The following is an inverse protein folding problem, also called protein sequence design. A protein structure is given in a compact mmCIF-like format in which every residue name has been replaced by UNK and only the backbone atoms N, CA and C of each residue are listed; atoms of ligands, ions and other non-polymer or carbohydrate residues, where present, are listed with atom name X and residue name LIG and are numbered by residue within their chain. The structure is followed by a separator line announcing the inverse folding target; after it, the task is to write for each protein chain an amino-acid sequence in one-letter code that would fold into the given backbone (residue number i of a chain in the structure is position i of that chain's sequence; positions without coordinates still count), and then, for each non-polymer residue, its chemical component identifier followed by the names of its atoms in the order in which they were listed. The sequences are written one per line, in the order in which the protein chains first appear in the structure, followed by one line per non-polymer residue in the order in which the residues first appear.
data_IF_867582760036
#
_entry.id   IF_867582760036
#
_cell.length_a   1.000
_cell.length_b   1.000
_cell.length_c   1.000
_cell.angle_alpha   90.00
_cell.angle_beta   90.00
_cell.angle_gamma   90.00
#
_symmetry.space_group_name_H-M   'P 1'
#
loop_
_entity.id
_entity.type
_entity.pdbx_description
1 polymer ?
#
# COMPACT_ATOMS: atom_id res chain seq x y z
N UNK A 1 -18.66 7.53 -30.19
CA UNK A 1 -16.98 6.92 -30.16
C UNK A 1 -16.81 8.13 -28.41
N UNK A 2 -16.36 7.53 -27.46
CA UNK A 2 -16.18 7.96 -26.16
C UNK A 2 -15.72 9.37 -25.64
N UNK A 3 -16.74 10.63 -25.72
CA UNK A 3 -16.15 11.70 -25.30
C UNK A 3 -15.37 12.01 -23.77
N UNK A 4 -15.25 10.83 -23.39
CA UNK A 4 -14.23 10.55 -22.04
C UNK A 4 -12.85 10.11 -22.18
N UNK A 5 -12.50 9.87 -23.61
CA UNK A 5 -11.23 9.74 -23.58
C UNK A 5 -10.05 11.04 -23.73
N UNK A 6 -10.96 12.31 -23.89
CA UNK A 6 -9.64 13.56 -23.88
C UNK A 6 -9.31 14.01 -22.35
N UNK A 7 -10.53 13.74 -21.25
CA UNK A 7 -10.48 13.78 -20.00
C UNK A 7 -9.52 13.22 -19.49
N UNK A 8 -9.75 11.83 -19.87
CA UNK A 8 -8.24 10.92 -19.53
C UNK A 8 -7.14 10.87 -19.59
N UNK A 9 -6.97 11.82 -20.75
CA UNK A 9 -5.38 12.33 -21.07
C UNK A 9 -5.21 13.65 -20.55
N UNK A 10 -6.11 14.41 -20.20
CA UNK A 10 -5.71 15.41 -19.37
C UNK A 10 -5.20 15.50 -17.65
N UNK A 11 -6.37 13.96 -17.40
CA UNK A 11 -6.12 13.51 -16.09
C UNK A 11 -4.76 12.90 -16.09
N UNK A 12 -3.97 12.06 -16.68
CA UNK A 12 -3.17 11.10 -16.88
C UNK A 12 -1.74 12.01 -16.95
N UNK A 13 -1.92 12.89 -17.63
CA UNK A 13 -0.70 14.21 -17.47
C UNK A 13 -0.82 15.37 -16.33
N UNK A 14 -2.02 15.56 -15.54
CA UNK A 14 -1.99 15.97 -14.44
C UNK A 14 -1.32 14.99 -13.31
N UNK A 15 -1.78 14.11 -12.78
CA UNK A 15 -1.45 12.82 -12.01
C UNK A 15 0.31 12.68 -12.61
N UNK A 16 0.47 12.12 -13.62
CA UNK A 16 2.02 12.15 -13.62
C UNK A 16 3.10 13.39 -13.86
N UNK A 17 2.40 14.63 -14.06
CA UNK A 17 3.12 15.76 -13.27
C UNK A 17 3.05 15.61 -11.61
N UNK A 18 2.11 15.68 -11.01
CA UNK A 18 2.12 15.51 -9.61
C UNK A 18 3.10 15.03 -9.17
N UNK A 19 2.74 13.51 -9.66
CA UNK A 19 3.75 12.69 -9.14
C UNK A 19 5.02 12.88 -9.33
N UNK A 20 5.81 13.42 -10.22
CA UNK A 20 7.22 13.75 -10.41
C UNK A 20 7.05 14.73 -9.62
N UNK A 21 6.50 16.02 -9.52
CA UNK A 21 7.00 17.21 -8.59
C UNK A 21 7.03 16.30 -7.35
N UNK A 22 5.71 15.81 -6.58
CA UNK A 22 6.18 15.07 -5.39
C UNK A 22 7.86 14.65 -5.43
N UNK A 23 7.97 13.88 -6.13
CA UNK A 23 8.75 12.56 -6.42
C UNK A 23 10.10 13.83 -6.37
N UNK A 24 9.91 14.84 -6.85
CA UNK A 24 11.23 15.95 -7.17
C UNK A 24 11.59 16.71 -6.03
N UNK A 25 10.40 16.83 -4.81
CA UNK A 25 10.30 17.36 -3.86
C UNK A 25 10.83 16.55 -2.67
N UNK A 26 10.61 15.16 -3.15
CA UNK A 26 11.32 14.54 -1.93
C UNK A 26 13.03 14.00 -2.29
N UNK A 27 12.94 13.76 -3.24
CA UNK A 27 15.01 13.74 -3.48
C UNK A 27 15.27 14.63 -2.53
N UNK A 28 14.75 16.19 -2.86
CA UNK A 28 15.54 17.25 -2.43
C UNK A 28 15.33 17.11 -0.54
N UNK A 29 14.57 16.47 -0.26
CA UNK A 29 14.46 16.46 1.20
C UNK A 29 14.80 14.99 1.57
N UNK A 30 15.52 14.58 1.07
CA UNK A 30 15.58 12.81 1.40
C UNK A 30 16.98 13.22 2.05
N UNK A 31 17.89 13.85 1.41
CA UNK A 31 19.24 14.48 1.92
C UNK A 31 19.50 14.98 3.98
N UNK A 32 17.84 15.65 3.91
CA UNK A 32 17.71 16.36 5.58
C UNK A 32 16.36 15.10 6.11
N UNK A 33 16.63 14.50 5.97
CA UNK A 33 15.50 13.24 6.09
C UNK A 33 15.82 11.95 7.45
N UNK A 34 15.09 12.40 8.43
CA UNK A 34 15.55 11.86 9.63
C UNK A 34 15.48 10.19 9.54
N UNK A 35 16.42 9.16 9.41
CA UNK A 35 16.43 7.39 9.31
C UNK A 35 15.05 6.85 9.30
N UNK A 36 14.44 7.53 10.42
CA UNK A 36 12.86 7.32 10.89
C UNK A 36 11.98 7.88 9.67
N UNK A 37 11.67 8.40 9.28
CA UNK A 37 10.82 8.86 8.23
C UNK A 37 11.24 8.02 7.07
N UNK A 38 12.42 7.66 6.45
CA UNK A 38 12.76 6.92 5.56
C UNK A 38 12.02 5.33 6.05
N UNK A 39 12.26 4.96 6.73
CA UNK A 39 11.98 3.86 7.65
C UNK A 39 10.59 3.77 7.59
N UNK A 40 9.33 4.49 7.72
CA UNK A 40 8.26 5.03 7.72
C UNK A 40 7.68 4.82 6.43
N UNK A 41 7.96 5.81 5.47
CA UNK A 41 7.52 5.73 4.02
C UNK A 41 8.26 4.56 3.50
N UNK A 42 9.22 3.69 3.39
CA UNK A 42 9.58 2.45 2.91
C UNK A 42 8.42 1.64 3.72
N UNK A 43 7.73 1.37 4.65
CA UNK A 43 6.81 0.93 5.49
C UNK A 43 5.39 1.21 4.33
N UNK A 44 5.34 2.22 4.45
CA UNK A 44 4.43 2.68 3.67
C UNK A 44 4.01 2.42 2.44
N UNK A 45 5.00 2.64 1.43
CA UNK A 45 5.02 2.19 0.10
C UNK A 45 5.00 0.70 0.07
N UNK A 46 5.36 -0.12 0.95
CA UNK A 46 5.14 -1.58 1.13
C UNK A 46 3.87 -1.92 1.06
N UNK A 47 3.34 -1.35 2.09
CA UNK A 47 1.53 -1.32 2.70
C UNK A 47 0.84 -1.11 1.06
N UNK A 48 1.18 -0.50 0.36
CA UNK A 48 0.66 0.79 -0.77
C UNK A 48 0.40 -0.40 -1.68
N UNK A 49 1.63 -0.82 -1.82
CA UNK A 49 1.74 -2.28 -2.98
C UNK A 49 1.10 -3.78 -1.88
N UNK A 50 0.81 -3.96 -1.04
CA UNK A 50 0.03 -5.06 -0.82
C UNK A 50 -1.66 -4.75 -0.88
N UNK A 51 -1.55 -3.49 -0.46
CA UNK A 51 -3.32 -2.70 -0.52
C UNK A 51 -3.97 -3.12 -2.01
N UNK A 52 -3.04 -2.55 -3.14
CA UNK A 52 -3.22 -2.74 -4.85
C UNK A 52 -3.63 -4.25 -5.05
N UNK A 53 -2.50 -5.44 -4.51
CA UNK A 53 -2.75 -6.44 -5.08
C UNK A 53 -4.27 -7.27 -3.63
N UNK A 54 -4.55 -6.72 -2.97
CA UNK A 54 -5.27 -7.15 -2.03
C UNK A 54 -6.77 -7.03 -2.20
N UNK A 55 -6.78 -5.61 -3.66
CA UNK A 55 -7.92 -4.79 -3.37
C UNK A 55 -9.16 -5.42 -4.81
N UNK A 56 -8.42 -6.57 -5.37
CA UNK A 56 -9.32 -7.55 -6.29
C UNK A 56 -10.12 -8.43 -5.71
N UNK A 57 -9.50 -8.59 -4.23
CA UNK A 57 -10.82 -9.96 -3.34
C UNK A 57 -11.85 -8.76 -2.43
N UNK A 58 -11.66 -7.67 -2.23
CA UNK A 58 -13.52 -7.01 -1.60
C UNK A 58 -14.08 -6.38 -2.60
N UNK A 59 -13.05 -6.32 -3.84
CA UNK A 59 -14.16 -5.52 -4.88
C UNK A 59 -14.82 -6.79 -5.91
N UNK A 60 -14.53 -7.79 -5.66
CA UNK A 60 -15.48 -9.11 -5.95
C UNK A 60 -15.95 -9.63 -4.90
N UNK A 61 -16.06 -9.46 -3.74
CA UNK A 61 -16.92 -9.78 -2.88
C UNK A 61 -18.17 -8.48 -2.72
N UNK A 62 -17.81 -7.24 -3.10
CA UNK A 62 -18.32 -6.21 -2.90
C UNK A 62 -19.21 -6.30 -4.40
N UNK A 63 -18.90 -6.63 -5.25
CA UNK A 63 -20.25 -7.28 -6.55
C UNK A 63 -20.53 -8.45 -6.88
N UNK A 64 -20.19 -9.47 -5.60
CA UNK A 64 -21.22 -9.59 -5.52
C UNK A 64 -22.53 -9.92 -4.48
N UNK A 65 -21.96 -9.37 -3.46
CA UNK A 65 -23.27 -8.44 -2.72
C UNK A 65 -24.05 -7.39 -3.58
N UNK A 66 -23.03 -6.76 -4.64
CA UNK A 66 -23.95 -5.60 -5.01
C UNK A 66 -25.50 -6.79 -5.93
N UNK A 67 -24.81 -7.55 -6.85
CA UNK A 67 -25.53 -8.59 -7.94
C UNK A 67 -26.62 -8.97 -6.68
N UNK A 68 -26.22 -9.54 -5.80
CA UNK A 68 -27.72 -9.87 -4.52
C UNK A 68 -28.68 -9.11 -4.25
N UNK A 69 -28.18 -7.47 -4.56
CA UNK A 69 -29.27 -6.39 -4.01
C UNK A 69 -29.46 -5.36 -5.36
N UNK A 70 -29.68 -6.38 -6.15
CA UNK A 70 -30.51 -5.90 -7.72
C UNK A 70 -32.38 -5.80 -7.65
N UNK A 71 -32.78 -5.78 -6.26
CA UNK A 71 -33.73 -5.46 -6.24
C UNK A 71 -33.76 -4.06 -5.59
N UNK A 72 -33.00 -3.23 -4.72
CA UNK A 72 -32.90 -1.58 -4.45
C UNK A 72 -33.00 -0.92 -5.36
N UNK A 73 -33.99 0.10 -5.14
CA UNK A 73 -34.25 1.45 -5.45
C UNK A 73 -32.76 1.97 -6.16
N UNK A 74 -32.66 3.03 -7.09
CA UNK A 74 -31.63 3.58 -7.67
C UNK A 74 -30.72 4.41 -6.92
N UNK A 75 -31.71 5.16 -5.67
CA UNK A 75 -31.07 5.76 -4.72
C UNK A 75 -30.34 4.91 -3.57
N UNK A 76 -30.57 3.93 -3.42
CA UNK A 76 -29.71 3.57 -2.45
C UNK A 76 -28.75 2.89 -3.39
N UNK A 77 -28.31 2.39 -4.27
CA UNK A 77 -26.71 2.60 -5.37
C UNK A 77 -26.67 3.94 -4.89
N UNK A 78 -26.41 5.38 -5.08
CA UNK A 78 -26.33 6.51 -4.95
C UNK A 78 -25.10 6.65 -3.50
N UNK A 79 -26.21 5.97 -2.49
CA UNK A 79 -25.22 6.24 -1.27
C UNK A 79 -24.27 4.78 -0.94
N UNK A 80 -24.73 3.95 -1.48
CA UNK A 80 -23.69 2.41 -1.43
C UNK A 80 -22.27 2.97 -1.90
N UNK A 81 -22.87 3.36 -3.20
CA UNK A 81 -21.06 3.92 -3.76
C UNK A 81 -19.88 4.18 -3.20
N UNK A 82 -20.34 5.22 -2.22
CA UNK A 82 -19.31 5.49 -1.23
C UNK A 82 -19.00 4.61 -0.08
N UNK A 83 -20.06 4.00 0.64
CA UNK A 83 -20.24 2.94 1.87
C UNK A 83 -19.13 1.71 1.16
N UNK A 84 -19.61 1.28 -0.27
CA UNK A 84 -18.62 0.21 -0.84
C UNK A 84 -17.44 0.91 -0.80
N UNK A 85 -16.87 1.83 -1.49
CA UNK A 85 -15.33 2.56 -1.42
C UNK A 85 -14.77 2.48 -0.10
N UNK A 86 -15.25 2.71 0.71
CA UNK A 86 -14.93 2.61 2.01
C UNK A 86 -14.91 1.16 2.53
N UNK A 87 -16.24 0.32 2.47
CA UNK A 87 -15.36 -1.24 2.50
C UNK A 87 -14.38 -1.89 2.44
N UNK A 88 -14.27 -1.07 0.79
CA UNK A 88 -12.95 -2.17 -0.15
C UNK A 88 -11.86 -1.49 0.44
N UNK A 89 -11.98 -0.27 0.95
CA UNK A 89 -10.28 0.95 1.20
C UNK A 89 -9.87 -0.07 2.68
N UNK A 90 -11.06 -0.19 3.69
CA UNK A 90 -10.94 -0.75 5.04
C UNK A 90 -9.90 -2.08 4.97
N UNK A 91 -11.38 -3.06 3.87
CA UNK A 91 -10.73 -4.15 4.35
C UNK A 91 -9.02 -4.53 3.48
N UNK A 92 -9.36 -3.81 2.64
CA UNK A 92 -7.75 -3.82 1.36
C UNK A 92 -6.68 -3.26 2.54
N UNK A 93 -6.79 -2.58 3.41
CA UNK A 93 -6.20 -2.02 4.27
C UNK A 93 -5.85 -3.24 5.63
N UNK A 94 -6.82 -3.54 6.05
CA UNK A 94 -6.96 -4.40 7.38
C UNK A 94 -6.51 -5.62 6.82
N UNK A 95 -6.36 -6.07 5.20
CA UNK A 95 -5.53 -7.42 5.07
C UNK A 95 -4.04 -7.02 4.70
N UNK A 96 -3.93 -6.00 4.10
CA UNK A 96 -2.82 -5.55 3.88
C UNK A 96 -1.75 -5.70 5.35
N UNK A 97 -2.44 -4.65 6.42
CA UNK A 97 -1.96 -4.61 7.41
C UNK A 97 -2.00 -5.51 8.73
N UNK A 98 -3.32 -6.90 8.09
CA UNK A 98 -2.83 -8.09 8.69
C UNK A 98 -1.42 -9.14 8.62
N UNK A 99 -1.63 -8.96 7.02
CA UNK A 99 -0.22 -9.22 6.13
C UNK A 99 1.34 -8.97 6.75
N UNK A 100 1.05 -7.66 7.34
CA UNK A 100 2.21 -6.97 7.54
C UNK A 100 2.60 -7.51 9.18
N UNK A 101 1.52 -7.46 10.06
CA UNK A 101 1.13 -8.10 11.69
C UNK A 101 1.73 -9.61 11.88
N UNK A 102 1.12 -10.62 10.58
CA UNK A 102 1.41 -12.01 11.22
C UNK A 102 2.38 -12.56 10.51
N UNK A 103 3.23 -12.84 11.23
CA UNK A 103 4.70 -13.47 10.77
C UNK A 103 4.84 -14.68 10.09
N UNK A 104 4.08 -15.34 8.86
CA UNK A 104 5.30 -15.64 8.08
C UNK A 104 5.54 -15.03 6.85
N UNK A 105 5.69 -13.87 6.63
CA UNK A 105 5.72 -13.36 4.98
C UNK A 105 6.47 -11.89 5.57
N UNK A 106 7.05 -11.73 6.87
CA UNK A 106 8.53 -10.90 7.06
C UNK A 106 9.54 -11.49 6.60
N UNK A 107 9.70 -12.96 6.67
CA UNK A 107 10.72 -14.08 6.22
C UNK A 107 11.12 -13.36 4.70
N UNK A 108 9.39 -13.80 3.61
CA UNK A 108 9.47 -13.31 2.15
C UNK A 108 9.95 -12.21 2.04
N UNK A 109 9.62 -11.12 2.81
CA UNK A 109 9.64 -9.98 2.36
C UNK A 109 10.75 -9.31 2.23
N UNK A 110 11.94 -10.06 3.11
CA UNK A 110 13.18 -9.58 3.13
C UNK A 110 13.24 -8.63 4.17
N UNK A 111 12.46 -8.22 4.89
CA UNK A 111 12.75 -7.18 6.25
C UNK A 111 14.10 -8.11 7.51
N UNK A 112 15.21 -7.44 7.32
CA UNK A 112 15.95 -8.08 8.28
C UNK A 112 15.50 -8.18 9.71
N UNK A 113 15.11 -9.38 9.84
CA UNK A 113 14.71 -9.74 11.55
C UNK A 113 16.38 -9.40 12.07
N UNK A 114 16.12 -8.32 12.76
CA UNK A 114 17.64 -7.95 14.00
C UNK A 114 17.47 -8.96 14.94
N UNK A 115 17.29 -10.42 15.04
CA UNK A 115 17.91 -11.17 16.02
C UNK A 115 19.05 -12.52 15.72
N UNK A 116 19.54 -11.95 14.34
CA UNK A 116 21.16 -13.25 14.18
C UNK A 116 22.13 -12.26 13.69
N UNK A 117 22.36 -11.29 13.32
CA UNK A 117 23.93 -10.81 12.99
C UNK A 117 24.21 -10.22 13.69
N UNK A 118 24.03 -9.66 14.94
CA UNK A 118 24.59 -8.83 15.81
C UNK A 118 25.39 -10.02 17.01
N UNK A 119 24.69 -10.95 17.03
CA UNK A 119 25.40 -12.19 17.53
C UNK A 119 26.31 -13.30 16.81
N UNK A 120 26.66 -12.92 15.72
CA UNK A 120 27.19 -13.14 14.90
C UNK A 120 28.54 -12.07 14.58
N UNK A 121 28.38 -10.82 14.50
CA UNK A 121 29.46 -10.23 14.33
C UNK A 121 30.54 -9.66 15.93
N UNK A 122 29.57 -9.87 17.04
CA UNK A 122 29.95 -9.68 17.90
C UNK A 122 31.37 -10.43 18.33
N UNK A 123 30.82 -12.42 17.99
CA UNK A 123 31.20 -13.78 18.01
C UNK A 123 32.50 -13.61 17.01
N UNK A 124 32.96 -12.97 16.47
CA UNK A 124 33.97 -13.08 15.14
C UNK A 124 35.28 -11.88 15.91
N UNK A 125 34.47 -10.96 16.60
CA UNK A 125 35.68 -9.85 17.05
C UNK A 125 36.17 -10.71 18.26
N UNK A 126 35.70 -11.61 18.89
CA UNK A 126 36.42 -11.96 20.13
C UNK A 126 37.12 -12.56 20.08
N UNK A 127 36.89 -13.53 18.96
CA UNK A 127 38.12 -15.13 18.64
C UNK A 127 39.41 -14.62 17.67
N UNK A 128 39.34 -13.15 17.23
CA UNK A 128 40.89 -12.66 16.76
C UNK A 128 41.70 -11.88 17.77
N UNK A 129 41.07 -11.83 19.03
CA UNK A 129 42.29 -11.06 19.99
C UNK A 129 42.43 -12.11 20.77
N UNK A 130 41.94 -13.41 20.80
CA UNK A 130 42.51 -14.74 22.04
C UNK A 130 43.74 -15.67 21.50
#
# INVERSE_FOLDING_TARGET
MSIHQPYMLFYAISMVATVFLVGLHYAKVREKMTQQLTTKINLIAKVSFGLYLAQTIPLTILRLILSRLAFLPAWGFVILVPLGYLFVWLSSFGIAYFCYKVPPFGRLIGRPQKRRYLVKEVFVHDKINQ
#
